data_IF_202651097868
#
_entry.id   IF_202651097868
#
_cell.length_a   1.000
_cell.length_b   1.000
_cell.length_c   1.000
_cell.angle_alpha   90.00
_cell.angle_beta   90.00
_cell.angle_gamma   90.00
#
_symmetry.space_group_name_H-M   'P 1'
#
loop_
_entity.id
_entity.type
_entity.pdbx_description
1 polymer ?
#
# COMPACT_ATOMS: atom_id res chain seq x y z
N UNK A 1 3.50 54.29 1.58
CA UNK A 1 4.58 53.25 1.24
C UNK A 1 3.70 52.70 0.12
N UNK A 2 5.05 53.08 -1.29
CA UNK A 2 4.12 52.48 -3.01
C UNK A 2 4.66 51.06 -2.60
N UNK A 3 3.72 50.14 -3.12
CA UNK A 3 4.46 48.19 -2.93
C UNK A 3 5.25 48.52 -4.13
N UNK A 4 6.95 47.96 -3.75
CA UNK A 4 7.21 48.03 -5.00
C UNK A 4 7.71 46.07 -5.60
N UNK A 5 7.56 47.18 -6.72
CA UNK A 5 6.73 46.01 -8.32
C UNK A 5 8.18 44.98 -8.42
N UNK A 6 7.90 43.97 -8.06
CA UNK A 6 8.77 42.69 -7.99
C UNK A 6 8.95 42.91 -10.10
N UNK A 7 10.24 42.90 -9.61
CA UNK A 7 10.91 43.00 -11.60
C UNK A 7 10.29 41.45 -12.05
N UNK A 8 10.25 41.47 -13.27
CA UNK A 8 9.18 40.19 -14.24
C UNK A 8 9.88 38.94 -14.11
N UNK A 9 11.15 39.27 -14.23
CA UNK A 9 12.07 38.17 -13.62
C UNK A 9 11.92 37.31 -12.79
N UNK A 10 11.70 38.13 -11.87
CA UNK A 10 11.46 37.14 -10.18
C UNK A 10 10.24 36.51 -10.72
N UNK A 11 9.27 37.36 -11.01
CA UNK A 11 7.73 36.76 -11.32
C UNK A 11 8.10 34.91 -12.04
N UNK A 12 8.52 35.41 -13.23
CA UNK A 12 8.80 34.02 -13.85
C UNK A 12 9.71 33.00 -13.41
N UNK A 13 10.42 33.11 -12.56
CA UNK A 13 11.38 32.10 -12.11
C UNK A 13 10.55 31.55 -10.37
N UNK A 14 9.30 32.19 -9.86
CA UNK A 14 8.61 32.09 -8.76
C UNK A 14 7.27 30.54 -9.52
N UNK A 15 6.51 31.25 -10.65
CA UNK A 15 5.95 30.78 -11.69
C UNK A 15 6.06 29.28 -12.21
N UNK A 16 7.67 29.01 -12.31
CA UNK A 16 8.52 28.00 -12.73
C UNK A 16 8.50 27.04 -11.27
N UNK A 17 8.86 27.49 -10.30
CA UNK A 17 9.09 26.66 -9.75
C UNK A 17 7.72 26.35 -8.69
N UNK A 18 7.02 26.88 -9.08
CA UNK A 18 5.53 26.71 -8.51
C UNK A 18 4.68 25.43 -9.25
N UNK A 19 5.27 25.80 -10.77
CA UNK A 19 4.81 24.67 -11.53
C UNK A 19 5.67 23.55 -11.27
N UNK A 20 6.90 23.18 -11.08
CA UNK A 20 7.94 22.32 -10.75
C UNK A 20 6.90 21.85 -9.26
N UNK A 21 6.89 22.45 -8.42
CA UNK A 21 6.44 21.95 -7.07
C UNK A 21 4.80 20.98 -7.39
N UNK A 22 4.33 21.98 -8.01
CA UNK A 22 2.50 20.64 -8.10
C UNK A 22 2.86 19.80 -9.54
N UNK A 23 3.95 19.79 -9.78
CA UNK A 23 4.18 18.57 -10.94
C UNK A 23 4.80 17.60 -10.24
N UNK A 24 5.54 18.00 -8.98
CA UNK A 24 6.13 16.65 -8.13
C UNK A 24 5.45 15.89 -7.24
N UNK A 25 4.46 17.03 -7.00
CA UNK A 25 3.11 16.24 -5.82
C UNK A 25 2.37 15.29 -6.53
N UNK A 26 1.53 15.89 -7.91
CA UNK A 26 0.60 15.29 -8.67
C UNK A 26 1.65 13.84 -9.09
N UNK A 27 2.93 13.86 -9.74
CA UNK A 27 3.92 12.73 -10.01
C UNK A 27 3.89 11.68 -8.59
N UNK A 28 4.18 11.81 -7.84
CA UNK A 28 3.77 11.12 -6.34
C UNK A 28 2.73 11.12 -6.11
N UNK A 29 2.05 11.55 -5.96
CA UNK A 29 0.09 10.85 -6.13
C UNK A 29 0.17 9.82 -7.11
N UNK A 30 0.33 9.79 -8.05
CA UNK A 30 0.12 9.24 -9.05
C UNK A 30 0.99 7.65 -9.12
N UNK A 31 2.26 7.52 -8.38
CA UNK A 31 2.89 6.55 -8.14
C UNK A 31 2.22 6.43 -7.35
N UNK A 32 1.91 6.69 -5.87
CA UNK A 32 0.84 6.05 -5.22
C UNK A 32 0.12 5.18 -5.14
N UNK A 33 -0.94 5.92 -5.78
CA UNK A 33 -1.74 5.47 -6.91
C UNK A 33 -1.95 3.99 -7.46
N UNK A 34 -0.91 4.48 -8.13
CA UNK A 34 -0.30 3.07 -8.92
C UNK A 34 -0.32 2.23 -8.09
N UNK A 35 0.92 2.21 -6.99
CA UNK A 35 1.22 0.98 -5.84
C UNK A 35 0.38 0.15 -5.31
N UNK A 36 -0.92 1.30 -4.88
CA UNK A 36 -1.94 0.84 -4.18
C UNK A 36 -2.92 0.40 -5.04
N UNK A 37 -2.98 0.48 -6.02
CA UNK A 37 -3.97 -0.47 -7.16
C UNK A 37 -3.97 -1.61 -7.37
N UNK A 38 -1.57 -2.02 -7.46
CA UNK A 38 -1.58 -3.32 -7.69
C UNK A 38 -1.20 -4.25 -6.39
N UNK A 39 -0.91 -3.31 -5.35
CA UNK A 39 -0.79 -4.37 -4.13
C UNK A 39 -2.40 -4.57 -3.58
N UNK A 40 -3.69 -4.17 -3.47
CA UNK A 40 -5.02 -3.83 -3.46
C UNK A 40 -5.46 -5.06 -4.55
N UNK A 41 -5.18 -5.24 -6.10
CA UNK A 41 -5.31 -6.01 -6.96
C UNK A 41 -4.28 -7.31 -6.40
N UNK A 42 -3.13 -7.62 -5.91
CA UNK A 42 -3.00 -8.76 -5.58
C UNK A 42 -3.33 -9.12 -4.65
N UNK A 43 -3.62 -8.74 -3.28
CA UNK A 43 -4.03 -9.32 -1.95
C UNK A 43 -5.77 -9.68 -2.27
N UNK A 44 -6.32 -9.32 -3.28
CA UNK A 44 -8.00 -9.82 -4.10
C UNK A 44 -7.34 -10.98 -4.77
N UNK A 45 -6.52 -10.96 -5.53
CA UNK A 45 -6.23 -12.41 -6.29
C UNK A 45 -5.29 -13.41 -5.62
N UNK A 46 -5.02 -13.26 -4.39
CA UNK A 46 -4.27 -13.67 -3.77
C UNK A 46 -5.39 -14.42 -2.31
N UNK A 47 -6.13 -13.83 -2.15
CA UNK A 47 -7.49 -14.04 -1.64
C UNK A 47 -8.67 -15.15 -2.06
N UNK A 48 -8.97 -14.46 -3.46
CA UNK A 48 -9.72 -15.49 -4.35
C UNK A 48 -9.22 -16.51 -4.87
N UNK A 49 -7.78 -16.92 -4.99
CA UNK A 49 -6.77 -17.74 -5.08
C UNK A 49 -7.10 -18.76 -3.93
N UNK A 50 -6.94 -18.44 -2.51
CA UNK A 50 -7.06 -18.87 -1.40
C UNK A 50 -8.49 -19.83 -1.30
N UNK A 51 -9.13 -18.96 -1.26
CA UNK A 51 -11.09 -19.29 -1.44
C UNK A 51 -11.26 -20.59 -2.58
N UNK A 52 -10.83 -20.09 -3.95
CA UNK A 52 -11.69 -21.16 -4.92
C UNK A 52 -10.75 -22.41 -5.54
N UNK A 53 -9.47 -22.30 -4.95
CA UNK A 53 -8.11 -23.41 -5.19
C UNK A 53 -8.32 -24.43 -3.77
N UNK A 54 -9.29 -23.93 -2.84
CA UNK A 54 -8.99 -24.70 -1.18
C UNK A 54 -7.18 -24.48 -1.01
N UNK A 55 -6.66 -23.63 -1.04
CA UNK A 55 -5.61 -23.40 -0.64
C UNK A 55 -5.00 -22.82 0.50
N UNK A 56 -3.68 -22.95 0.94
CA UNK A 56 -3.21 -21.37 1.57
C UNK A 56 -2.13 -20.85 1.16
N UNK A 57 -2.40 -19.47 0.87
CA UNK A 57 -1.94 -18.34 -0.43
C UNK A 57 -1.25 -17.35 0.80
N UNK A 58 0.11 -17.38 0.92
CA UNK A 58 1.38 -16.70 1.99
C UNK A 58 1.70 -15.49 1.45
N UNK A 59 1.23 -14.12 1.40
CA UNK A 59 1.65 -12.59 1.05
C UNK A 59 2.89 -12.24 2.15
N UNK A 60 3.70 -12.16 1.62
CA UNK A 60 4.98 -11.33 2.05
C UNK A 60 5.47 -9.99 1.66
N UNK A 61 5.41 -9.36 2.47
CA UNK A 61 5.67 -7.82 2.04
C UNK A 61 6.97 -7.51 2.82
N UNK A 62 8.07 -7.24 2.31
CA UNK A 62 9.92 -7.00 2.25
C UNK A 62 9.94 -5.45 1.77
N UNK A 63 9.75 -4.47 2.31
CA UNK A 63 9.98 -2.76 2.32
C UNK A 63 9.13 -2.59 1.21
N UNK A 64 10.03 -3.10 -0.20
CA UNK A 64 9.56 -2.65 -1.53
C UNK A 64 9.18 -3.28 -2.54
N UNK A 65 9.00 -4.94 -2.04
CA UNK A 65 8.69 -6.35 -2.42
C UNK A 65 7.62 -6.72 -1.90
N UNK A 66 6.59 -7.73 -3.10
CA UNK A 66 5.82 -8.23 -2.20
C UNK A 66 5.76 -9.34 -3.10
N UNK A 67 5.95 -10.64 -2.19
CA UNK A 67 6.02 -12.03 -2.48
C UNK A 67 5.05 -12.60 -2.49
N UNK A 68 3.99 -13.36 -3.33
CA UNK A 68 3.10 -13.94 -2.93
C UNK A 68 3.40 -15.88 -3.17
N UNK A 69 3.04 -16.59 -2.89
CA UNK A 69 3.18 -17.57 -2.31
C UNK A 69 2.23 -18.50 -2.21
N UNK A 70 2.07 -19.76 -3.00
CA UNK A 70 1.20 -20.90 -3.22
C UNK A 70 1.92 -22.02 -2.90
N UNK A 71 1.71 -22.55 -1.54
CA UNK A 71 3.09 -23.68 -1.09
C UNK A 71 2.17 -24.77 -1.94
N UNK A 72 0.74 -25.10 -2.15
CA UNK A 72 0.51 -26.56 -2.69
C UNK A 72 0.90 -26.25 -4.48
N UNK A 73 1.10 -25.00 -5.28
CA UNK A 73 1.24 -24.99 -6.69
C UNK A 73 3.52 -24.67 -6.80
N UNK A 74 3.68 -24.49 -5.28
CA UNK A 74 4.99 -23.99 -5.71
C UNK A 74 5.35 -22.66 -6.38
N UNK A 75 4.32 -22.11 -6.25
CA UNK A 75 4.15 -20.86 -8.06
C UNK A 75 4.74 -19.75 -6.34
N UNK A 76 5.90 -19.16 -6.33
CA UNK A 76 5.91 -17.64 -5.80
C UNK A 76 6.16 -16.85 -7.59
N UNK A 77 5.50 -15.61 -6.88
CA UNK A 77 5.58 -14.79 -7.47
C UNK A 77 5.54 -13.22 -7.02
N UNK A 78 6.83 -12.43 -7.63
CA UNK A 78 7.73 -11.45 -6.88
C UNK A 78 6.93 -9.81 -7.45
N UNK A 79 6.41 -8.95 -6.85
CA UNK A 79 6.32 -7.61 -7.59
C UNK A 79 6.82 -6.63 -6.37
N UNK A 80 7.51 -5.81 -7.32
CA UNK A 80 8.73 -5.11 -6.87
C UNK A 80 7.55 -3.77 -6.96
N UNK A 81 7.26 -2.99 -5.48
CA UNK A 81 6.47 -1.95 -5.29
C UNK A 81 7.32 -0.50 -5.17
N UNK A 82 7.77 0.56 -6.00
CA UNK A 82 8.71 1.73 -6.19
C UNK A 82 8.75 2.68 -4.66
N UNK A 83 7.47 2.30 -4.30
CA UNK A 83 7.17 3.38 -3.18
C UNK A 83 7.26 2.64 -1.54
N UNK A 84 8.17 3.44 -0.49
CA UNK A 84 7.78 2.90 0.00
C UNK A 84 6.86 2.03 1.00
N UNK A 85 6.49 0.83 0.78
CA UNK A 85 5.51 0.05 1.95
C UNK A 85 5.59 -0.10 3.13
N UNK A 86 5.24 0.38 3.90
CA UNK A 86 5.25 0.29 5.57
C UNK A 86 4.44 -0.78 6.25
N UNK A 87 4.29 -2.08 6.51
CA UNK A 87 3.09 -2.87 6.82
C UNK A 87 3.23 -2.39 8.73
N UNK A 88 2.33 -1.56 8.78
CA UNK A 88 2.18 -1.53 10.42
C UNK A 88 0.88 -2.48 10.68
N UNK A 89 1.27 -3.55 10.82
CA UNK A 89 0.59 -4.71 11.83
C UNK A 89 0.10 -4.13 12.84
N UNK A 90 -1.25 -4.62 13.15
CA UNK A 90 -2.01 -4.72 14.68
C UNK A 90 -1.15 -6.08 15.10
N UNK A 91 -1.02 -6.31 16.41
CA UNK A 91 0.06 -7.38 16.60
C UNK A 91 -0.47 -8.89 16.76
N UNK A 92 -1.51 -8.91 15.92
CA UNK A 92 -2.11 -10.57 14.99
C UNK A 92 -1.90 -10.70 13.90
N UNK A 93 -1.19 -10.07 12.93
CA UNK A 93 -0.28 -10.73 11.62
C UNK A 93 1.19 -10.97 12.21
N UNK A 94 1.55 -11.93 12.14
CA UNK A 94 3.32 -12.53 12.42
C UNK A 94 4.14 -11.45 11.14
N UNK A 95 5.41 -10.23 11.84
CA UNK A 95 5.80 -9.91 10.93
C UNK A 95 5.69 -9.63 9.29
N UNK A 96 5.03 -9.09 8.94
CA UNK A 96 5.42 -8.91 7.05
C UNK A 96 4.86 -10.00 6.42
N UNK A 97 3.87 -10.95 6.73
CA UNK A 97 3.06 -12.19 6.09
C UNK A 97 1.64 -12.51 6.60
N UNK A 98 1.02 -11.83 6.17
CA UNK A 98 -0.54 -12.07 5.73
C UNK A 98 -0.96 -13.72 5.08
N UNK A 99 -1.45 -14.17 5.54
CA UNK A 99 -1.47 -16.02 5.57
C UNK A 99 -3.49 -15.70 4.92
N UNK A 100 -4.07 -16.12 3.87
CA UNK A 100 -4.86 -16.20 3.14
C UNK A 100 -5.21 -17.78 3.41
N UNK A 101 -6.43 -18.08 3.44
CA UNK A 101 -7.02 -19.54 3.47
C UNK A 101 -8.63 -19.60 2.96
N UNK A 102 -9.21 -20.47 2.56
CA UNK A 102 -10.60 -20.83 2.41
C UNK A 102 -11.59 -20.03 3.40
N UNK A 103 -10.79 -19.85 4.61
CA UNK A 103 -11.76 -19.35 5.98
C UNK A 103 -11.70 -18.20 5.91
N UNK A 104 -10.32 -17.31 5.54
CA UNK A 104 -10.37 -16.01 5.84
C UNK A 104 -8.71 -15.95 5.85
N UNK A 105 -8.62 -15.16 6.55
CA UNK A 105 -6.78 -14.83 7.17
C UNK A 105 -6.22 -15.74 8.39
N UNK A 106 -5.51 -16.38 8.12
CA UNK A 106 -4.86 -17.10 9.24
C UNK A 106 -4.06 -16.41 10.10
N UNK A 107 -3.43 -16.23 11.13
CA UNK A 107 -2.15 -16.45 11.97
C UNK A 107 -1.72 -17.97 12.52
N UNK A 108 -0.64 -17.44 12.61
CA UNK A 108 0.54 -17.86 13.17
C UNK A 108 0.36 -18.91 14.48
N UNK A 109 -0.59 -18.36 15.20
CA UNK A 109 -0.89 -18.64 16.40
C UNK A 109 -2.42 -18.59 16.91
N UNK A 110 -3.36 -19.29 15.96
CA UNK A 110 -4.79 -19.61 16.33
C UNK A 110 -5.37 -18.92 16.10
N UNK A 111 -5.59 -17.34 15.93
CA UNK A 111 -6.39 -16.05 16.16
C UNK A 111 -6.45 -15.74 14.77
N UNK A 112 -7.79 -15.80 14.56
CA UNK A 112 -8.19 -14.97 13.22
C UNK A 112 -9.00 -13.79 13.27
N UNK A 113 -7.82 -12.68 12.84
CA UNK A 113 -7.51 -11.56 12.98
C UNK A 113 -7.40 -10.35 11.54
N UNK A 114 -7.44 -8.90 11.38
CA UNK A 114 -7.88 -8.48 10.31
C UNK A 114 -6.52 -7.62 10.58
N UNK A 115 -5.86 -6.47 9.90
CA UNK A 115 -4.95 -6.01 9.78
C UNK A 115 -4.62 -4.76 8.76
N UNK A 116 -3.88 -3.87 9.09
CA UNK A 116 -3.44 -2.74 7.96
C UNK A 116 -2.40 -2.84 7.11
N UNK A 117 -2.18 -2.46 5.86
CA UNK A 117 -1.27 -2.24 5.02
C UNK A 117 -0.98 -0.56 4.83
N UNK A 118 -0.23 0.03 5.49
CA UNK A 118 -0.11 1.58 4.69
C UNK A 118 1.44 1.40 3.72
N UNK A 119 0.71 1.96 2.69
CA UNK A 119 1.67 3.02 1.44
C UNK A 119 2.33 3.73 1.72
N UNK A 120 2.90 4.52 1.90
CA UNK A 120 3.62 5.61 1.96
C UNK A 120 4.31 6.54 0.57
N UNK A 121 4.08 7.50 0.23
CA UNK A 121 4.87 8.17 -1.10
C UNK A 121 6.12 8.65 -0.21
N UNK A 122 7.30 8.72 -1.53
CA UNK A 122 8.41 9.94 -1.11
C UNK A 122 8.01 11.24 -0.46
N UNK A 123 6.70 11.99 -0.35
CA UNK A 123 6.52 13.63 -0.07
C UNK A 123 5.84 12.85 1.22
N UNK A 124 5.42 11.70 1.88
CA UNK A 124 5.16 11.63 3.23
C UNK A 124 3.18 11.01 2.56
N UNK A 125 2.95 11.11 1.38
CA UNK A 125 1.43 10.91 1.27
C UNK A 125 1.23 9.23 1.72
N UNK A 126 -0.12 8.94 2.06
CA UNK A 126 -0.25 7.67 2.98
C UNK A 126 -1.60 7.12 2.17
N UNK A 127 -1.60 5.92 2.11
CA UNK A 127 -3.05 5.32 1.56
C UNK A 127 -3.16 3.88 2.19
N UNK A 128 -4.20 3.54 2.96
CA UNK A 128 -4.36 2.36 3.81
C UNK A 128 -5.12 1.52 3.06
N UNK A 129 -4.94 -0.27 3.08
CA UNK A 129 -5.77 -1.11 2.79
C UNK A 129 -5.99 -1.99 4.00
N UNK A 130 -7.19 -1.91 4.24
CA UNK A 130 -7.62 -2.79 5.22
C UNK A 130 -8.10 -4.18 5.15
N UNK A 131 -7.42 -5.51 5.97
CA UNK A 131 -7.89 -6.59 5.62
C UNK A 131 -8.17 -7.11 6.79
N UNK A 132 -9.55 -7.44 6.66
CA UNK A 132 -10.50 -8.15 8.00
C UNK A 132 -10.11 -9.77 7.96
N UNK A 133 -10.51 -10.02 9.24
CA UNK A 133 -10.32 -11.80 9.33
C UNK A 133 -11.16 -12.92 8.16
N UNK A 134 -11.95 -12.28 7.84
CA UNK A 134 -12.30 -13.28 6.87
C UNK A 134 -12.03 -12.82 5.52
N UNK A 135 -11.08 -12.09 5.35
CA UNK A 135 -9.82 -11.78 4.07
C UNK A 135 -10.26 -10.87 3.21
N UNK A 136 -11.58 -10.08 3.48
CA UNK A 136 -12.03 -9.56 2.67
C UNK A 136 -11.30 -7.87 2.87
N UNK A 137 -10.64 -7.68 1.31
CA UNK A 137 -9.61 -6.59 1.20
C UNK A 137 -10.51 -5.43 0.99
N UNK A 138 -10.41 -4.26 1.68
CA UNK A 138 -10.90 -2.89 1.58
C UNK A 138 -9.93 -1.94 1.18
N UNK A 139 -10.12 -0.70 0.86
CA UNK A 139 -9.36 0.51 1.36
C UNK A 139 -10.03 1.15 2.94
N UNK A 140 -8.34 1.31 3.43
CA UNK A 140 -8.68 1.82 4.94
C UNK A 140 -9.15 2.76 4.49
N UNK A 141 -9.55 3.50 5.90
CA UNK A 141 -9.58 5.19 5.45
C UNK A 141 -8.38 5.28 6.90
N UNK A 142 -8.05 6.68 6.95
CA UNK A 142 -7.35 7.43 8.04
C UNK A 142 -7.76 7.07 9.84
N UNK A 143 -6.86 6.38 10.30
CA UNK A 143 -7.24 6.42 11.68
C UNK A 143 -7.54 7.63 11.98
N UNK A 144 -8.84 8.63 12.28
CA UNK A 144 -8.94 10.05 12.62
C UNK A 144 -8.22 9.68 13.83
N UNK A 145 -7.56 10.76 14.37
CA UNK A 145 -6.76 10.66 15.23
C UNK A 145 -8.04 10.80 17.01
N UNK A 146 -8.24 9.79 17.41
CA UNK A 146 -8.90 9.12 18.52
C UNK A 146 -8.45 9.94 19.78
#
# INVERSE_FOLDING_TARGET
MAPKRLKPKYLIFVLLFVAAAVFAVAWDLSRLNTDFNKMFALLRTARTDAFYKDTTVIVRCNGKTVTVTDPNTSTTTTTTIPLIARVDYDTTFGKDMIIFTWRGTEQYNKRVHGGEIMLRSVLGFRRYIHVNCTGLVTEGRYPEDE
#
